data_IF_415489925237
#
_entry.id   IF_415489925237
#
_cell.length_a   1.000
_cell.length_b   1.000
_cell.length_c   1.000
_cell.angle_alpha   90.00
_cell.angle_beta   90.00
_cell.angle_gamma   90.00
#
_symmetry.space_group_name_H-M   'P 1'
#
loop_
_entity.id
_entity.type
_entity.pdbx_description
1 polymer ?
#
# COMPACT_ATOMS: atom_id res chain seq x y z
N UNK A 1 -2.25 12.28 22.81
CA UNK A 1 -1.91 13.08 21.87
C UNK A 1 -2.12 12.78 20.80
N UNK A 2 -1.81 13.74 19.66
CA UNK A 2 -2.73 13.03 18.12
C UNK A 2 -1.55 12.57 17.72
N UNK A 3 -1.38 10.98 16.88
CA UNK A 3 -1.26 10.44 16.05
C UNK A 3 -0.76 11.27 14.64
N UNK A 4 1.31 10.97 15.11
CA UNK A 4 1.94 11.67 14.13
C UNK A 4 1.75 10.47 12.55
N UNK A 5 1.17 11.19 11.41
CA UNK A 5 0.72 10.53 10.37
C UNK A 5 1.57 11.06 9.06
N UNK A 6 2.44 10.01 8.55
CA UNK A 6 2.81 10.61 7.54
C UNK A 6 2.25 10.11 6.45
N UNK A 7 2.23 10.87 5.47
CA UNK A 7 1.10 10.42 3.75
C UNK A 7 1.77 11.23 2.50
N UNK A 8 2.90 12.09 2.82
CA UNK A 8 3.40 13.11 1.66
C UNK A 8 4.97 12.50 1.61
N UNK A 9 5.18 10.81 2.15
CA UNK A 9 6.83 10.80 2.44
C UNK A 9 7.69 11.11 3.26
N UNK A 10 8.72 10.95 3.47
CA UNK A 10 9.77 10.91 4.68
C UNK A 10 11.10 11.46 4.34
N UNK A 11 11.08 12.64 2.83
CA UNK A 11 12.20 13.06 2.31
C UNK A 11 13.38 12.59 2.65
N UNK A 12 13.15 11.24 2.26
CA UNK A 12 14.75 10.27 2.09
C UNK A 12 15.03 9.36 1.16
N UNK A 13 14.25 9.87 -0.55
CA UNK A 13 14.14 8.87 -1.71
C UNK A 13 15.49 9.09 -2.02
N UNK A 14 15.71 10.14 -2.05
CA UNK A 14 17.50 9.62 -2.70
C UNK A 14 18.37 9.06 -1.92
N UNK A 15 18.21 8.79 -0.40
CA UNK A 15 18.65 7.71 0.37
C UNK A 15 18.51 6.24 0.07
N UNK A 16 17.36 6.21 -0.04
CA UNK A 16 16.80 4.63 -0.71
C UNK A 16 16.96 4.39 -2.11
N UNK A 17 17.21 5.37 -3.08
CA UNK A 17 16.73 4.95 -4.73
C UNK A 17 18.22 3.78 -5.08
N UNK A 18 19.20 3.83 -4.57
CA UNK A 18 20.62 2.90 -4.88
C UNK A 18 19.44 1.32 -4.47
N UNK A 19 18.97 1.08 -3.24
CA UNK A 19 18.82 0.09 -2.95
C UNK A 19 17.36 -0.56 -3.58
N UNK A 20 16.37 0.37 -3.43
CA UNK A 20 15.54 -0.23 -4.69
C UNK A 20 15.69 -0.46 -6.17
N UNK A 21 16.93 0.82 -6.55
CA UNK A 21 17.28 0.42 -7.66
C UNK A 21 18.25 -0.81 -7.99
N UNK A 22 18.81 -1.24 -6.61
CA UNK A 22 19.66 -2.95 -7.24
C UNK A 22 18.51 -3.67 -6.92
N UNK A 23 17.25 -3.40 -5.65
CA UNK A 23 16.27 -4.66 -6.06
C UNK A 23 14.94 -4.82 -6.47
N UNK A 24 14.50 -3.82 -7.62
CA UNK A 24 13.62 -3.68 -8.41
C UNK A 24 14.39 -3.56 -10.09
N UNK A 25 15.06 -3.30 -10.41
CA UNK A 25 15.63 -2.54 -11.77
C UNK A 25 16.62 -3.73 -12.11
N UNK A 26 16.05 -3.86 -13.81
CA UNK A 26 16.41 -4.85 -14.35
C UNK A 26 17.46 -4.33 -15.91
N UNK A 27 18.93 -4.61 -16.16
CA UNK A 27 19.91 -4.41 -17.15
C UNK A 27 19.15 -4.88 -18.36
N UNK A 28 18.26 -5.96 -18.40
CA UNK A 28 17.72 -6.66 -19.40
C UNK A 28 16.65 -5.60 -19.94
N UNK A 29 15.83 -5.79 -18.94
CA UNK A 29 14.41 -5.13 -19.35
C UNK A 29 14.75 -3.77 -19.64
N UNK A 30 16.14 -2.90 -19.35
CA UNK A 30 16.45 -1.41 -19.95
C UNK A 30 16.96 -1.51 -21.15
N UNK A 31 17.54 -2.70 -21.62
CA UNK A 31 17.78 -2.68 -22.67
C UNK A 31 16.44 -3.36 -24.06
N UNK A 32 15.90 -4.18 -23.43
CA UNK A 32 14.30 -3.76 -23.89
C UNK A 32 13.87 -2.55 -24.54
N UNK A 33 13.78 -1.54 -23.31
CA UNK A 33 13.09 -0.66 -23.39
C UNK A 33 13.83 0.22 -24.47
N UNK A 34 15.12 0.68 -24.33
CA UNK A 34 16.08 1.67 -25.25
C UNK A 34 15.92 0.42 -26.85
N UNK A 35 15.29 -0.68 -26.73
CA UNK A 35 14.92 -1.02 -28.09
C UNK A 35 13.82 -1.18 -28.85
N UNK A 36 12.75 0.33 -28.32
CA UNK A 36 11.43 0.00 -28.83
C UNK A 36 11.07 -1.07 -28.38
N UNK A 37 10.98 -1.89 -27.01
CA UNK A 37 10.41 -2.89 -26.27
C UNK A 37 10.41 -3.60 -27.51
N UNK A 38 11.04 -4.22 -27.75
CA UNK A 38 11.46 -5.40 -28.78
C UNK A 38 12.78 -5.67 -29.03
N UNK A 39 13.41 -7.65 -28.32
CA UNK A 39 14.77 -7.79 -28.70
C UNK A 39 14.96 -8.87 -29.52
N UNK A 40 15.70 -9.11 -30.00
CA UNK A 40 15.44 -10.25 -30.85
C UNK A 40 17.11 -10.82 -30.92
N UNK A 41 16.66 -12.18 -31.02
CA UNK A 41 18.30 -12.69 -30.88
C UNK A 41 18.59 -14.01 -31.77
N UNK A 42 19.05 -14.47 -32.49
CA UNK A 42 19.00 -15.10 -33.79
C UNK A 42 17.50 -15.41 -34.26
N UNK A 43 16.88 -16.48 -33.65
CA UNK A 43 15.42 -16.45 -33.91
C UNK A 43 14.01 -16.59 -33.17
N UNK A 44 14.84 -15.79 -32.16
CA UNK A 44 14.17 -15.68 -30.65
C UNK A 44 13.33 -14.24 -30.71
N UNK A 45 12.42 -14.22 -30.88
CA UNK A 45 12.06 -12.48 -30.31
C UNK A 45 11.03 -12.21 -29.32
N UNK A 46 11.12 -11.20 -28.80
CA UNK A 46 11.11 -11.02 -27.02
C UNK A 46 10.25 -9.57 -27.36
N UNK A 47 8.97 -9.21 -27.12
CA UNK A 47 7.93 -8.29 -26.69
C UNK A 47 8.01 -8.02 -25.43
N UNK A 48 8.59 -6.69 -24.74
CA UNK A 48 8.09 -6.14 -23.82
C UNK A 48 6.73 -5.44 -23.78
N UNK A 49 5.72 -5.40 -23.10
CA UNK A 49 5.02 -4.40 -22.77
C UNK A 49 5.33 -3.26 -22.52
N UNK A 50 4.60 -1.72 -23.06
CA UNK A 50 5.04 -0.31 -22.80
C UNK A 50 4.75 -0.28 -21.32
N UNK A 51 4.02 -0.93 -20.84
CA UNK A 51 3.14 -0.64 -19.58
C UNK A 51 3.23 -1.96 -18.80
N UNK A 52 4.68 -1.95 -18.14
CA UNK A 52 5.85 -3.13 -17.29
C UNK A 52 6.29 -2.68 -16.23
N UNK A 53 5.61 -3.68 -15.04
CA UNK A 53 6.33 -2.81 -13.87
C UNK A 53 5.61 -2.85 -12.67
N UNK A 54 6.02 -2.13 -11.76
CA UNK A 54 5.14 -1.47 -10.82
C UNK A 54 4.43 -0.33 -11.16
N UNK A 55 3.18 -0.53 -11.04
CA UNK A 55 2.32 1.39 -10.86
C UNK A 55 2.93 2.19 -10.49
N UNK A 56 2.66 3.24 -10.15
CA UNK A 56 3.12 4.57 -9.40
C UNK A 56 2.62 4.34 -8.14
N UNK A 57 1.17 3.65 -7.43
CA UNK A 57 0.69 3.67 -6.15
C UNK A 57 2.13 2.38 -5.56
N UNK A 58 2.28 1.60 -6.47
CA UNK A 58 3.13 0.19 -5.82
C UNK A 58 4.60 1.00 -5.51
N UNK A 59 5.46 1.55 -6.24
CA UNK A 59 6.64 2.18 -6.19
C UNK A 59 6.96 2.95 -5.21
N UNK A 60 5.58 4.24 -4.94
CA UNK A 60 5.51 4.83 -3.60
C UNK A 60 5.75 4.16 -2.67
N UNK A 61 4.54 2.96 -2.13
CA UNK A 61 4.17 2.43 -1.29
C UNK A 61 5.66 1.69 -0.61
N UNK A 62 6.46 0.78 -1.61
CA UNK A 62 7.97 0.47 -1.24
C UNK A 62 8.78 1.16 -1.04
N UNK A 63 8.86 2.56 -1.77
CA UNK A 63 9.75 3.54 -1.62
C UNK A 63 9.46 4.05 0.05
N UNK A 64 8.51 4.27 0.48
CA UNK A 64 8.09 4.78 1.53
C UNK A 64 8.55 3.51 2.92
N UNK A 65 8.05 2.42 2.44
CA UNK A 65 8.81 1.26 3.03
C UNK A 65 10.15 1.42 3.69
N UNK A 66 11.05 1.26 2.30
CA UNK A 66 12.33 1.82 2.75
C UNK A 66 13.01 3.19 3.47
N UNK A 67 12.44 4.01 3.35
CA UNK A 67 12.41 5.43 3.76
C UNK A 67 11.95 5.37 5.43
N UNK A 68 11.27 4.33 5.45
CA UNK A 68 10.61 4.51 6.95
C UNK A 68 11.62 3.79 7.98
N UNK A 69 12.28 2.54 7.58
CA UNK A 69 12.97 1.80 8.34
C UNK A 69 14.49 2.80 8.12
N UNK A 70 14.69 3.72 6.50
CA UNK A 70 16.22 4.28 7.00
C UNK A 70 15.88 5.32 7.81
N UNK A 71 14.49 5.78 8.31
CA UNK A 71 14.49 7.14 9.26
C UNK A 71 14.02 6.80 10.65
N UNK A 72 14.17 5.40 10.79
CA UNK A 72 13.26 5.24 12.36
C UNK A 72 14.31 3.71 13.03
N UNK A 73 15.76 4.12 12.38
CA UNK A 73 16.87 2.75 12.53
C UNK A 73 16.06 1.67 13.92
N UNK A 74 16.17 2.59 15.23
CA UNK A 74 16.33 2.04 15.92
C UNK A 74 14.94 1.56 17.06
N UNK A 75 13.50 1.91 15.99
CA UNK A 75 11.98 1.56 16.80
C UNK A 75 11.87 0.57 15.36
N UNK A 76 10.57 -0.08 16.35
CA UNK A 76 9.92 -1.30 15.75
C UNK A 76 9.11 -1.04 14.73
N UNK A 77 9.29 -1.36 13.48
CA UNK A 77 8.26 -0.85 12.06
C UNK A 77 7.62 -2.45 11.97
N UNK A 78 6.02 -2.06 11.91
CA UNK A 78 5.18 -3.21 11.68
C UNK A 78 4.69 -2.57 10.10
N UNK A 79 3.81 -3.46 9.52
CA UNK A 79 3.18 -3.28 8.42
C UNK A 79 1.99 -3.93 8.71
N UNK A 80 0.51 -3.11 8.37
CA UNK A 80 -0.47 -3.83 9.02
C UNK A 80 -0.85 -5.21 8.40
N UNK A 81 -0.60 -5.82 6.91
CA UNK A 81 -0.38 -6.92 6.57
C UNK A 81 0.63 -6.86 5.27
N UNK A 82 0.44 -7.15 4.18
CA UNK A 82 1.35 -7.32 2.55
C UNK A 82 1.22 -5.75 2.26
N UNK A 83 2.32 -5.41 1.88
CA UNK A 83 2.50 -4.21 1.32
C UNK A 83 1.90 -3.75 -0.11
N UNK A 84 1.85 -4.99 -1.01
CA UNK A 84 1.42 -5.15 -1.95
C UNK A 84 1.26 -6.71 -1.83
N UNK A 85 0.32 -7.33 -2.75
CA UNK A 85 0.55 -8.52 -2.90
C UNK A 85 1.66 -9.55 -3.97
N UNK A 86 2.28 -9.63 -3.50
CA UNK A 86 4.27 -9.69 -3.97
C UNK A 86 4.91 -10.28 -3.35
N UNK A 87 4.83 -11.63 -2.84
CA UNK A 87 5.47 -12.45 -1.48
C UNK A 87 7.15 -11.99 -1.79
N UNK A 88 7.66 -11.72 -3.13
CA UNK A 88 9.23 -11.35 -3.00
C UNK A 88 9.35 -9.89 -2.36
N UNK A 89 8.60 -9.04 -2.82
CA UNK A 89 8.86 -7.82 -2.03
C UNK A 89 8.75 -7.52 -0.82
N UNK A 90 7.60 -8.21 -0.17
CA UNK A 90 7.17 -8.65 1.65
C UNK A 90 8.58 -8.96 2.50
N UNK A 91 8.96 -10.79 1.56
CA UNK A 91 10.33 -10.80 2.25
C UNK A 91 11.43 -9.81 2.05
N UNK A 92 11.52 -8.85 1.16
CA UNK A 92 12.54 -8.38 1.34
C UNK A 92 12.26 -7.09 2.34
N UNK A 93 11.20 -6.61 2.74
CA UNK A 93 10.92 -5.83 3.97
C UNK A 93 10.96 -6.52 5.01
N UNK A 94 10.75 -8.19 4.86
CA UNK A 94 10.43 -8.90 6.53
C UNK A 94 12.50 -8.95 6.71
N UNK A 95 13.42 -9.03 5.35
CA UNK A 95 14.75 -9.23 5.53
C UNK A 95 15.35 -7.54 5.89
N UNK A 96 14.54 -6.50 6.09
CA UNK A 96 15.04 -4.88 5.89
C UNK A 96 14.15 -4.85 7.38
N UNK A 97 13.92 -6.12 8.45
CA UNK A 97 13.62 -5.74 9.70
C UNK A 97 12.17 -5.34 10.06
N UNK A 98 11.54 -5.02 9.01
CA UNK A 98 9.85 -4.70 9.05
C UNK A 98 8.91 -5.83 9.06
N UNK A 99 8.15 -6.22 10.61
CA UNK A 99 7.59 -6.81 10.87
C UNK A 99 5.67 -7.06 10.03
N UNK A 100 5.30 -8.06 10.74
CA UNK A 100 4.24 -7.65 9.78
C UNK A 100 2.80 -8.18 10.99
N UNK A 101 2.23 -7.60 11.15
CA UNK A 101 0.91 -7.96 11.85
C UNK A 101 0.03 -8.91 11.21
N UNK A 102 -0.23 -9.18 10.27
CA UNK A 102 -0.68 -10.25 9.94
C UNK A 102 0.04 -11.92 9.80
N UNK A 103 1.22 -11.65 10.80
CA UNK A 103 2.34 -12.91 10.82
C UNK A 103 1.47 -13.40 12.03
N UNK A 104 1.54 -14.87 12.21
CA UNK A 104 1.59 -15.33 13.53
C UNK A 104 1.96 -15.07 14.67
N UNK A 105 1.05 -14.47 15.87
CA UNK A 105 1.48 -14.26 17.00
C UNK A 105 1.48 -12.84 17.41
N UNK A 106 1.76 -11.89 16.10
CA UNK A 106 1.66 -10.46 15.88
C UNK A 106 0.17 -10.24 15.63
N UNK A 107 -0.24 -8.97 16.26
CA UNK A 107 -1.16 -8.55 16.63
C UNK A 107 -1.35 -6.96 17.15
N UNK A 108 -2.17 -6.09 15.97
CA UNK A 108 -2.43 -5.09 16.92
C UNK A 108 -2.50 -4.39 18.26
N UNK A 109 -2.75 -5.54 19.21
CA UNK A 109 -2.47 -4.99 20.50
C UNK A 109 -1.48 -4.99 20.93
N UNK A 110 -0.63 -5.24 19.95
CA UNK A 110 0.86 -5.44 20.76
C UNK A 110 2.02 -3.64 20.30
N UNK A 111 0.95 -3.24 19.48
CA UNK A 111 2.06 -2.13 18.73
C UNK A 111 1.51 -1.14 20.31
N UNK A 112 2.93 -0.24 20.30
CA UNK A 112 2.97 0.90 21.69
C UNK A 112 3.33 1.73 20.73
N UNK A 113 2.93 3.42 21.36
CA UNK A 113 3.43 4.62 21.18
C UNK A 113 4.60 4.38 20.44
N UNK A 114 5.63 4.42 20.72
CA UNK A 114 6.85 4.16 20.61
C UNK A 114 7.25 3.37 18.98
N UNK A 115 6.09 3.11 18.52
CA UNK A 115 6.38 1.74 17.25
C UNK A 115 5.92 2.58 16.15
N UNK A 116 5.99 2.16 15.01
CA UNK A 116 5.80 2.83 13.71
C UNK A 116 5.20 1.79 13.19
N UNK A 117 4.16 2.56 12.24
CA UNK A 117 2.96 1.78 11.76
C UNK A 117 2.75 1.79 10.14
N UNK A 118 3.31 0.92 9.19
CA UNK A 118 3.27 0.93 7.83
C UNK A 118 1.97 0.89 7.39
N UNK A 119 0.87 1.60 7.03
CA UNK A 119 -0.45 0.75 6.30
C UNK A 119 0.08 0.93 4.59
N UNK A 120 -0.85 -0.34 4.47
CA UNK A 120 -0.45 -0.80 2.77
C UNK A 120 -1.01 0.23 1.51
N UNK A 121 -0.59 -0.04 0.51
CA UNK A 121 -0.93 0.58 -0.85
C UNK A 121 -2.87 0.97 -1.33
N UNK A 122 -3.11 -0.08 -0.62
CA UNK A 122 -4.56 -0.52 -0.69
C UNK A 122 -5.52 -0.27 0.14
N UNK A 123 -4.60 0.08 1.61
CA UNK A 123 -5.13 1.01 2.71
C UNK A 123 -5.55 -0.01 3.42
N UNK A 124 -6.48 0.66 4.48
CA UNK A 124 -6.65 -0.20 5.73
C UNK A 124 -8.27 0.45 6.04
N UNK A 125 -9.43 -0.17 6.58
CA UNK A 125 -10.48 0.10 7.40
C UNK A 125 -10.44 1.24 8.32
N UNK A 126 -11.30 2.08 8.11
CA UNK A 126 -11.41 3.18 9.36
C UNK A 126 -11.23 2.40 11.00
N UNK A 127 -12.08 1.22 10.98
CA UNK A 127 -11.94 0.68 12.30
C UNK A 127 -10.28 0.48 12.82
N UNK A 128 -9.61 -0.37 11.63
CA UNK A 128 -8.41 -0.45 11.64
C UNK A 128 -7.38 0.97 12.15
N UNK A 129 -7.90 1.99 11.45
CA UNK A 129 -7.09 3.30 11.70
C UNK A 129 -7.65 3.75 12.77
N UNK A 130 -8.30 3.91 13.22
CA UNK A 130 -9.03 4.48 14.84
C UNK A 130 -8.28 3.68 15.68
N UNK A 131 -7.98 2.35 15.51
CA UNK A 131 -7.39 1.43 16.82
C UNK A 131 -5.93 1.95 16.71
N UNK A 132 -5.51 1.99 15.54
CA UNK A 132 -3.67 2.34 15.61
C UNK A 132 -3.46 3.57 16.03
N UNK A 133 -4.55 4.81 15.69
CA UNK A 133 -4.54 6.30 16.22
C UNK A 133 -5.03 6.16 17.82
N UNK A 134 -5.28 5.12 18.46
CA UNK A 134 -5.61 5.19 19.98
C UNK A 134 -4.29 4.99 20.05
N UNK A 135 -3.27 3.83 19.86
CA UNK A 135 -2.38 3.21 19.97
C UNK A 135 -1.19 4.53 20.06
N UNK A 136 -1.23 5.96 19.58
CA UNK A 136 -0.43 6.85 19.74
C UNK A 136 0.51 6.77 19.27
N UNK A 137 0.58 5.69 18.47
CA UNK A 137 2.12 4.82 17.46
C UNK A 137 2.27 6.00 16.34
N UNK A 138 2.99 6.01 15.79
CA UNK A 138 3.87 6.77 14.18
C UNK A 138 3.41 5.90 12.84
N UNK A 139 2.03 6.40 12.61
CA UNK A 139 1.66 6.49 11.09
C UNK A 139 2.42 6.55 9.68
N UNK A 140 2.45 5.70 8.94
CA UNK A 140 3.33 5.73 7.88
C UNK A 140 2.54 5.65 6.81
N UNK A 141 1.11 6.29 6.43
CA UNK A 141 0.40 6.13 5.21
C UNK A 141 0.43 6.09 3.81
N UNK A 142 0.72 4.52 3.27
CA UNK A 142 1.28 4.33 1.88
C UNK A 142 0.04 4.23 1.23
N UNK A 143 -1.53 4.39 1.26
CA UNK A 143 -2.62 3.96 0.73
C UNK A 143 -2.55 4.79 -0.83
N UNK A 144 -2.98 4.09 -1.84
CA UNK A 144 -2.32 4.82 -3.11
C UNK A 144 -3.51 5.96 -3.47
N UNK A 145 -3.42 6.94 -4.15
CA UNK A 145 -3.70 8.07 -4.53
C UNK A 145 -4.77 7.72 -5.02
N UNK A 146 -4.79 6.87 -6.60
CA UNK A 146 -6.28 6.21 -6.83
C UNK A 146 -7.24 5.71 -6.00
N UNK A 147 -6.91 4.68 -5.29
CA UNK A 147 -7.84 4.60 -4.29
C UNK A 147 -8.38 5.24 -2.90
N UNK A 148 -7.60 6.60 -2.72
CA UNK A 148 -7.67 7.41 -1.75
C UNK A 148 -8.98 8.47 -2.37
N UNK A 149 -8.76 8.48 -4.07
CA UNK A 149 -9.78 9.35 -4.86
C UNK A 149 -11.19 8.35 -4.20
N UNK A 150 -11.72 7.04 -4.95
CA UNK A 150 -12.51 6.20 -4.59
C UNK A 150 -12.99 6.51 -3.29
N UNK A 151 -12.31 6.16 -2.50
CA UNK A 151 -12.77 6.78 -0.95
C UNK A 151 -13.28 8.17 -0.84
N UNK A 152 -12.77 8.94 -1.03
CA UNK A 152 -13.30 10.33 -1.62
C UNK A 152 -14.72 10.61 -2.35
N UNK A 153 -14.81 9.63 -3.17
CA UNK A 153 -16.35 9.58 -3.74
C UNK A 153 -17.31 8.89 -2.90
N UNK A 154 -16.75 7.62 -2.28
CA UNK A 154 -17.54 7.07 -1.52
C UNK A 154 -18.03 7.59 0.12
N UNK A 155 -17.30 8.09 0.62
CA UNK A 155 -17.39 9.07 1.83
C UNK A 155 -18.51 10.48 0.94
N UNK A 156 -18.38 11.01 -0.25
CA UNK A 156 -19.38 11.91 -0.71
C UNK A 156 -20.94 11.53 -0.84
N UNK A 157 -21.02 10.27 -1.46
CA UNK A 157 -22.67 9.79 -1.61
C UNK A 157 -23.25 8.99 -0.55
N UNK A 158 -21.95 9.10 0.52
CA UNK A 158 -22.67 8.29 1.86
C UNK A 158 -23.43 10.09 2.74
N UNK A 159 -22.62 10.78 2.58
CA UNK A 159 -22.99 11.80 3.28
C UNK A 159 -23.95 12.91 2.45
N UNK A 160 -24.31 12.36 1.05
CA UNK A 160 -25.50 12.70 -0.09
C UNK A 160 -26.56 11.95 0.53
N UNK A 161 -26.83 11.08 0.61
CA UNK A 161 -27.54 10.43 1.06
C UNK A 161 -27.63 9.06 0.24
N UNK A 162 -26.93 8.72 -0.42
CA UNK A 162 -26.90 7.83 -1.44
C UNK A 162 -25.99 6.29 -0.98
N UNK A 163 -26.99 5.05 -1.69
CA UNK A 163 -26.09 3.82 -1.40
C UNK A 163 -25.27 3.34 -2.42
N UNK A 164 -23.71 3.53 -1.83
CA UNK A 164 -22.38 3.29 -2.88
C UNK A 164 -22.73 1.66 -3.37
N UNK A 165 -22.75 1.47 -4.47
CA UNK A 165 -22.31 0.74 -5.11
C UNK A 165 -20.98 -0.09 -5.60
N UNK A 166 -20.17 -0.88 -5.03
CA UNK A 166 -18.87 -1.02 -5.03
C UNK A 166 -18.55 -2.53 -5.50
N UNK A 167 -17.83 -2.31 -7.26
CA UNK A 167 -17.87 -3.66 -8.09
C UNK A 167 -17.04 -4.15 -7.83
N UNK A 168 -16.48 -5.24 -6.87
CA UNK A 168 -15.57 -6.16 -6.34
C UNK A 168 -15.83 -7.04 -5.51
N UNK A 169 -14.29 -7.64 -5.20
CA UNK A 169 -14.33 -9.22 -4.65
C UNK A 169 -14.91 -8.65 -3.03
N UNK A 170 -15.49 -9.14 -2.10
CA UNK A 170 -16.11 -8.83 -0.95
C UNK A 170 -14.93 -8.46 -0.04
N UNK A 171 -14.09 -9.86 -0.05
CA UNK A 171 -12.74 -10.02 0.87
C UNK A 171 -11.88 -9.92 0.60
N UNK A 172 -11.73 -8.88 -0.44
CA UNK A 172 -10.36 -8.13 -0.87
C UNK A 172 -9.80 -7.01 0.36
N UNK A 173 -8.93 -6.73 0.27
CA UNK A 173 -8.64 -5.31 1.29
C UNK A 173 -9.07 -4.24 0.69
N UNK A 174 -8.89 -4.16 -0.13
CA UNK A 174 -9.31 -3.01 -1.11
C UNK A 174 -10.86 -2.49 -0.78
N UNK A 175 -11.18 -3.19 -0.84
CA UNK A 175 -12.76 -3.05 -0.87
C UNK A 175 -13.33 -3.10 0.39
N UNK A 176 -13.04 -3.77 1.76
CA UNK A 176 -13.20 -3.22 2.62
C UNK A 176 -12.77 -2.49 2.98
N UNK A 177 -11.36 -1.78 2.93
CA UNK A 177 -11.23 -0.59 3.63
C UNK A 177 -11.96 1.11 2.83
N UNK A 178 -12.48 0.78 1.44
CA UNK A 178 -12.96 1.40 0.85
C UNK A 178 -15.04 1.45 1.24
N UNK A 179 -15.54 -0.13 1.65
CA UNK A 179 -16.46 0.05 1.71
C UNK A 179 -16.41 0.71 3.50
N UNK A 180 -16.01 0.64 4.06
CA UNK A 180 -15.68 1.17 5.46
C UNK A 180 -15.79 2.48 5.64
N UNK A 181 -15.65 3.55 4.69
CA UNK A 181 -15.54 4.93 4.29
C UNK A 181 -16.87 5.32 4.64
N UNK A 182 -18.15 4.11 4.44
CA UNK A 182 -19.18 4.80 4.10
C UNK A 182 -19.90 5.06 5.11
N UNK A 183 -18.86 4.64 6.80
CA UNK A 183 -19.18 4.91 8.26
C UNK A 183 -19.14 6.56 8.70
N UNK A 184 -18.70 7.25 7.57
CA UNK A 184 -18.52 8.80 7.88
C UNK A 184 -19.73 9.09 8.01
N UNK A 185 -20.88 8.55 7.48
CA UNK A 185 -22.45 9.02 7.47
C UNK A 185 -22.92 8.40 8.50
N UNK A 186 -23.60 8.54 9.30
CA UNK A 186 -24.66 7.62 10.41
C UNK A 186 -25.48 6.63 9.72
N UNK A 187 -26.43 6.81 8.56
CA UNK A 187 -26.75 6.29 7.65
C UNK A 187 -26.47 5.88 6.39
N UNK A 188 -24.99 5.78 6.26
CA UNK A 188 -23.69 5.44 5.40
C UNK A 188 -24.69 4.06 4.78
N UNK A 189 -24.48 3.98 3.63
CA UNK A 189 -25.13 2.23 2.70
C UNK A 189 -24.14 2.03 2.36
N UNK A 190 -23.79 0.85 1.89
CA UNK A 190 -23.32 0.14 0.60
C UNK A 190 -23.64 -1.42 0.02
N UNK A 191 -23.42 -1.64 -1.06
CA UNK A 191 -23.54 -2.65 -1.58
C UNK A 191 -22.39 -3.19 -2.19
N UNK A 192 -21.64 -4.19 -2.09
CA UNK A 192 -20.66 -4.98 -2.92
C UNK A 192 -21.19 -5.91 -4.03
N UNK A 193 -20.84 -5.68 -4.91
CA UNK A 193 -20.91 -6.90 -6.24
C UNK A 193 -20.00 -7.13 -6.76
N UNK A 194 -20.10 -8.15 -6.98
CA UNK A 194 -18.84 -9.30 -8.00
C UNK A 194 -18.96 -8.84 -9.16
N UNK A 195 -20.08 -9.52 -9.60
CA UNK A 195 -20.68 -9.78 -11.18
C UNK A 195 -22.14 -8.78 -11.50
N UNK A 196 -22.12 -8.44 -12.20
CA UNK A 196 -23.38 -7.19 -12.52
C UNK A 196 -24.24 -7.90 -13.82
N UNK A 197 -24.65 -9.35 -13.62
CA UNK A 197 -25.29 -9.95 -14.01
C UNK A 197 -26.45 -9.58 -14.00
#
# INVERSE_FOLDING_TARGET
>A
MAATIFRKGLDLKHAVAGELARDYHSRILDRIRESDFVWRSGRLTLHLAREFGFCYGVDRAVDYAYQTRRKFPDRTVFLTGEIIHNPHVNDRLRNAGIQFLSDPGERIEQVTADDIVILPAFGVTIAALEQLVGCGCTLVDTTCGSVLNVWKNVRRYARDGFTAIIHGKVQHEETQATASQVRVASDGRYVVLLDCQ
#
